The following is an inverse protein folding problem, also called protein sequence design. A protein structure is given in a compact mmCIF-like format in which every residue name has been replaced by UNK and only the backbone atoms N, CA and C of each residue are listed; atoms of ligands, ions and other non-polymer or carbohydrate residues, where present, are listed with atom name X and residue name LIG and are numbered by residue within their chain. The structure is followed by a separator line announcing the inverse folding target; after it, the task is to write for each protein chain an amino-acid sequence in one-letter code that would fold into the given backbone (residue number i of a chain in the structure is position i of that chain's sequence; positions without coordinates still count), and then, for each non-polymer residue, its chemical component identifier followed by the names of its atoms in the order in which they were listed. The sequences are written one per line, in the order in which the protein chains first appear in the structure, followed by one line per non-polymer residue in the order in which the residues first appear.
data_IF_969218367975
#
_entry.id   IF_969218367975
#
_cell.length_a   1.000
_cell.length_b   1.000
_cell.length_c   1.000
_cell.angle_alpha   90.00
_cell.angle_beta   90.00
_cell.angle_gamma   90.00
#
_symmetry.space_group_name_H-M   'P 1'
#
loop_
_entity.id
_entity.type
_entity.pdbx_description
1 polymer ?
#
# COMPACT_ATOMS: atom_id res chain seq x y z
N UNK A 1 0.46 7.60 7.21
CA UNK A 1 -0.08 7.15 8.57
C UNK A 1 0.82 6.69 9.13
N UNK A 2 1.49 7.02 10.45
CA UNK A 2 2.57 6.31 11.53
C UNK A 2 2.47 5.27 11.88
N UNK A 3 3.53 3.93 11.91
CA UNK A 3 3.42 2.83 12.48
C UNK A 3 4.43 2.93 13.74
N UNK A 4 3.93 2.67 14.80
CA UNK A 4 4.46 2.72 16.39
C UNK A 4 5.06 1.77 16.78
N UNK A 5 4.88 0.50 16.46
CA UNK A 5 4.71 -1.11 17.09
C UNK A 5 5.23 -2.00 15.37
N UNK A 6 6.05 -2.18 15.83
CA UNK A 6 6.78 -3.52 15.00
C UNK A 6 7.60 -4.61 14.90
N UNK A 7 7.38 -6.14 14.68
CA UNK A 7 7.80 -7.05 15.11
C UNK A 7 7.64 -7.57 13.46
N UNK A 8 9.41 -8.63 13.62
CA UNK A 8 9.71 -9.17 11.74
C UNK A 8 9.54 -10.81 12.65
N UNK A 9 8.29 -11.20 11.56
CA UNK A 9 8.77 -12.89 11.66
C UNK A 9 10.03 -13.57 10.63
N UNK A 10 10.18 -14.50 10.54
CA UNK A 10 11.28 -15.07 9.76
C UNK A 10 10.08 -16.68 9.47
N UNK A 11 10.43 -16.55 7.79
CA UNK A 11 9.43 -17.65 7.12
C UNK A 11 10.76 -18.46 6.46
N UNK A 12 10.88 -19.90 6.82
CA UNK A 12 11.60 -20.43 6.17
C UNK A 12 11.29 -21.36 5.22
N UNK A 13 11.18 -20.68 3.41
CA UNK A 13 10.36 -21.74 3.07
C UNK A 13 11.86 -22.26 1.90
N UNK A 14 11.69 -23.44 1.56
CA UNK A 14 12.62 -24.44 0.87
C UNK A 14 11.72 -24.76 -0.36
N UNK A 15 12.97 -24.66 -1.58
CA UNK A 15 12.50 -24.82 -3.14
C UNK A 15 11.87 -26.36 -3.08
N UNK A 16 12.28 -27.11 -2.45
CA UNK A 16 12.47 -28.40 -2.59
C UNK A 16 10.67 -28.75 -2.46
N UNK A 17 10.09 -28.25 -2.07
CA UNK A 17 8.15 -28.55 -2.32
C UNK A 17 7.92 -28.33 -0.71
N UNK A 18 8.52 -28.46 0.15
CA UNK A 18 8.43 -28.83 1.83
C UNK A 18 7.60 -27.23 2.62
N UNK A 19 6.51 -27.95 3.27
CA UNK A 19 5.71 -26.87 4.00
C UNK A 19 7.01 -25.54 4.27
N UNK A 20 6.92 -24.34 3.81
CA UNK A 20 7.16 -23.29 5.29
C UNK A 20 7.11 -23.15 6.14
N UNK A 21 8.23 -22.88 7.15
CA UNK A 21 8.21 -23.01 8.70
C UNK A 21 7.95 -21.60 9.40
N UNK A 22 7.37 -21.18 9.93
CA UNK A 22 6.92 -20.10 10.23
C UNK A 22 7.69 -19.84 11.50
N UNK A 23 8.90 -18.82 11.67
CA UNK A 23 9.55 -18.58 13.21
C UNK A 23 8.81 -17.51 13.83
N UNK A 24 8.21 -17.71 15.00
CA UNK A 24 7.95 -15.71 16.11
C UNK A 24 8.88 -15.57 16.39
N UNK A 25 8.55 -14.21 16.29
CA UNK A 25 9.51 -13.12 17.45
C UNK A 25 8.60 -12.48 17.97
N UNK A 26 8.94 -12.35 19.20
CA UNK A 26 8.29 -11.57 20.09
C UNK A 26 8.66 -10.68 20.76
N UNK A 27 9.64 -10.11 20.03
CA UNK A 27 10.78 -8.80 20.65
C UNK A 27 10.74 -7.77 19.22
N UNK A 28 10.13 -6.58 19.90
CA UNK A 28 9.53 -5.63 19.23
C UNK A 28 10.73 -5.06 18.63
N UNK A 29 11.05 -4.52 17.31
CA UNK A 29 12.06 -4.14 16.65
C UNK A 29 12.84 -2.50 17.36
N UNK A 30 13.53 -2.29 17.92
CA UNK A 30 14.33 -0.93 18.36
C UNK A 30 14.45 0.28 17.65
N UNK A 31 13.89 1.22 17.76
CA UNK A 31 14.07 2.91 17.20
C UNK A 31 15.29 2.75 16.98
N UNK A 32 15.54 2.58 15.23
CA UNK A 32 17.18 2.77 14.93
C UNK A 32 16.43 3.41 13.58
N UNK A 33 17.86 3.97 12.59
CA UNK A 33 17.47 4.44 11.85
C UNK A 33 17.21 3.85 10.24
N UNK A 34 17.67 2.66 10.78
CA UNK A 34 17.47 1.48 9.79
C UNK A 34 15.87 0.69 9.83
N UNK A 35 15.61 0.89 10.86
CA UNK A 35 13.92 0.33 11.12
C UNK A 35 13.23 1.69 10.79
N UNK A 36 13.74 2.63 10.60
CA UNK A 36 12.66 3.93 10.25
C UNK A 36 12.73 4.02 8.87
N UNK A 37 14.17 3.41 8.00
CA UNK A 37 14.08 3.46 6.30
C UNK A 37 13.00 2.63 6.16
N UNK A 38 12.99 1.04 6.82
CA UNK A 38 12.19 0.26 6.36
C UNK A 38 11.30 0.71 6.52
N UNK A 39 10.48 0.62 7.59
CA UNK A 39 8.83 1.49 7.75
C UNK A 39 8.17 2.47 6.72
N UNK A 40 9.61 3.53 6.45
CA UNK A 40 9.07 4.35 5.25
C UNK A 40 8.71 3.86 3.99
N UNK A 41 9.53 2.87 3.67
CA UNK A 41 9.90 2.36 2.05
C UNK A 41 8.81 1.56 2.27
N UNK A 42 8.13 0.51 3.46
CA UNK A 42 6.89 -0.19 3.36
C UNK A 42 5.72 0.94 3.04
N UNK A 43 5.42 1.90 3.97
CA UNK A 43 4.48 2.63 3.71
C UNK A 43 4.46 3.33 2.10
N UNK A 44 5.48 3.94 1.93
CA UNK A 44 5.53 3.80 0.03
C UNK A 44 4.76 3.70 -0.51
N UNK A 45 5.50 1.90 -0.76
CA UNK A 45 5.12 0.83 -1.35
C UNK A 45 3.85 0.30 -1.11
N UNK A 46 3.04 0.86 0.26
CA UNK A 46 1.82 0.48 -0.09
C UNK A 46 0.66 1.18 -0.27
N UNK A 47 0.98 2.09 0.26
CA UNK A 47 0.22 3.11 -0.45
C UNK A 47 0.41 3.32 -2.10
N UNK A 48 1.64 3.25 -2.59
CA UNK A 48 1.77 3.27 -4.22
C UNK A 48 0.52 1.99 -4.50
N UNK A 49 0.27 0.68 -4.44
CA UNK A 49 -0.31 0.88 -4.73
C UNK A 49 -1.94 0.53 -4.85
N UNK A 50 -2.66 1.53 -4.02
CA UNK A 50 -4.06 2.06 -3.81
C UNK A 50 -3.55 3.51 -4.31
N UNK A 51 -4.25 3.75 -5.58
CA UNK A 51 -4.84 4.90 -6.10
C UNK A 51 -3.77 5.73 -5.62
N UNK A 52 -2.95 6.39 -6.49
CA UNK A 52 -2.70 7.87 -6.38
C UNK A 52 -3.63 9.10 -5.93
N UNK A 53 -3.60 9.74 -4.71
CA UNK A 53 -4.77 10.66 -4.37
C UNK A 53 -4.95 11.55 -6.41
N UNK A 54 -4.33 11.66 -6.99
CA UNK A 54 -4.54 12.22 -8.41
C UNK A 54 -5.72 11.56 -9.03
N UNK A 55 -5.68 9.49 -9.18
CA UNK A 55 -6.40 8.83 -9.64
C UNK A 55 -7.75 8.97 -9.50
N UNK A 56 -8.10 9.64 -7.90
CA UNK A 56 -9.59 10.40 -7.67
C UNK A 56 -10.33 11.66 -7.94
N UNK A 57 -8.60 12.27 -8.23
CA UNK A 57 -9.19 13.50 -8.91
C UNK A 57 -9.49 13.28 -10.87
N UNK A 58 -8.71 12.09 -11.21
CA UNK A 58 -9.70 12.23 -12.96
C UNK A 58 -10.33 11.63 -13.11
N UNK A 59 -11.22 10.60 -11.91
CA UNK A 59 -12.46 9.93 -11.92
C UNK A 59 -13.70 11.38 -11.40
N UNK A 60 -13.44 12.31 -11.15
CA UNK A 60 -14.30 13.55 -10.66
C UNK A 60 -14.51 14.59 -11.75
N UNK A 61 -13.27 14.76 -12.30
CA UNK A 61 -13.72 15.78 -13.97
C UNK A 61 -14.56 15.11 -15.21
N UNK A 62 -14.37 13.55 -15.05
CA UNK A 62 -15.02 12.58 -16.18
C UNK A 62 -16.86 12.82 -15.76
N UNK A 63 -17.44 13.40 -15.24
CA UNK A 63 -18.94 13.05 -14.78
C UNK A 63 -19.30 14.12 -15.34
N UNK A 64 -18.93 15.74 -15.15
CA UNK A 64 -18.78 17.20 -15.35
C UNK A 64 -19.28 17.03 -17.22
N UNK A 65 -18.46 16.23 -18.03
CA UNK A 65 -18.22 15.99 -18.84
C UNK A 65 -19.53 15.55 -19.64
N UNK A 66 -19.66 14.75 -19.24
CA UNK A 66 -20.74 13.35 -19.27
C UNK A 66 -22.12 14.55 -19.42
N UNK A 67 -22.23 15.61 -18.10
CA UNK A 67 -23.28 15.92 -18.57
C UNK A 67 -23.06 17.17 -19.50
N UNK A 68 -22.25 17.54 -20.09
CA UNK A 68 -22.45 18.98 -20.61
C UNK A 68 -22.60 18.25 -22.39
N UNK A 69 -22.54 16.93 -22.30
CA UNK A 69 -23.00 16.54 -24.05
C UNK A 69 -24.24 15.77 -23.81
N UNK A 70 -25.08 15.58 -22.67
CA UNK A 70 -26.72 15.32 -22.70
C UNK A 70 -27.12 16.52 -22.59
N UNK A 71 -26.98 17.79 -22.43
CA UNK A 71 -27.57 18.85 -22.92
C UNK A 71 -27.75 19.65 -24.31
N UNK A 72 -26.57 19.23 -24.83
CA UNK A 72 -26.55 19.67 -26.19
C UNK A 72 -27.31 18.88 -27.36
N UNK A 73 -27.64 17.62 -26.95
CA UNK A 73 -28.29 16.52 -27.92
C UNK A 73 -30.21 16.79 -28.01
N UNK A 74 -30.78 17.89 -27.49
CA UNK A 74 -32.13 18.27 -26.73
C UNK A 74 -32.32 19.05 -27.49
N UNK A 75 -31.76 20.14 -28.08
CA UNK A 75 -32.11 21.18 -29.41
C UNK A 75 -31.97 21.29 -30.80
#
# INVERSE_FOLDING_TARGET
MPIRHSIIHQIDKKPDGSPAVLHLSHTELLESQATENLLNDLNVTYNAKTGSPAMWQITEQGEDALKATRLNSSQ
#
